data_IF_812637291941
#
_entry.id   IF_812637291941
#
_cell.length_a   1.000
_cell.length_b   1.000
_cell.length_c   1.000
_cell.angle_alpha   90.00
_cell.angle_beta   90.00
_cell.angle_gamma   90.00
#
_symmetry.space_group_name_H-M   'P 1'
#
loop_
_entity.id
_entity.type
_entity.pdbx_description
1 polymer ?
#
# COMPACT_ATOMS: atom_id res chain seq x y z
N UNK A 1 -23.21 55.13 9.69
CA UNK A 1 -23.50 54.28 11.37
C UNK A 1 -24.57 53.63 10.56
N UNK A 2 -24.70 52.50 10.19
CA UNK A 2 -25.66 51.71 10.61
C UNK A 2 -25.19 50.31 11.00
N UNK A 3 -24.58 50.08 12.27
CA UNK A 3 -24.65 48.73 13.28
C UNK A 3 -25.60 47.95 12.50
N UNK A 4 -25.60 46.89 11.27
CA UNK A 4 -26.62 45.31 11.32
C UNK A 4 -26.13 45.02 12.66
N UNK A 5 -27.05 44.83 13.95
CA UNK A 5 -27.35 43.71 14.65
C UNK A 5 -27.70 42.44 13.57
N UNK A 6 -26.58 41.56 13.74
CA UNK A 6 -27.15 40.04 13.35
C UNK A 6 -27.62 39.31 14.62
N UNK A 7 -28.70 39.29 14.75
CA UNK A 7 -29.63 38.86 15.90
C UNK A 7 -29.35 36.82 15.16
N UNK A 8 -27.72 36.95 16.13
CA UNK A 8 -27.63 35.08 16.05
C UNK A 8 -29.33 34.70 16.90
N UNK A 9 -30.04 34.08 15.92
CA UNK A 9 -30.76 32.94 16.33
C UNK A 9 -29.98 32.24 16.96
N UNK A 10 -30.40 31.51 17.69
CA UNK A 10 -29.58 30.38 18.50
C UNK A 10 -30.23 29.18 17.34
N UNK A 11 -28.97 28.61 17.31
CA UNK A 11 -29.11 27.29 16.24
C UNK A 11 -29.46 26.44 17.18
N UNK A 12 -30.49 25.97 16.17
CA UNK A 12 -31.45 24.69 16.78
C UNK A 12 -31.20 23.59 15.81
N UNK A 13 -31.43 22.20 15.79
CA UNK A 13 -31.07 21.47 14.95
C UNK A 13 -32.65 21.37 14.77
N UNK A 14 -33.39 20.82 13.37
CA UNK A 14 -34.91 21.02 12.81
C UNK A 14 -34.96 19.28 13.24
N UNK A 15 -36.13 19.27 13.97
CA UNK A 15 -37.36 18.10 14.48
C UNK A 15 -37.73 17.08 13.26
N UNK A 16 -36.92 16.24 13.07
CA UNK A 16 -37.42 15.14 11.90
C UNK A 16 -38.38 13.98 12.53
N UNK A 17 -39.27 14.24 11.39
CA UNK A 17 -40.38 12.58 11.40
C UNK A 17 -39.60 11.62 11.39
N UNK A 18 -39.77 10.27 12.20
CA UNK A 18 -39.01 8.61 11.38
C UNK A 18 -40.64 8.25 10.78
N UNK A 19 -40.39 7.55 10.00
CA UNK A 19 -41.46 6.73 9.31
C UNK A 19 -40.94 5.49 8.75
N UNK A 20 -41.69 4.14 8.88
CA UNK A 20 -41.27 2.88 8.47
C UNK A 20 -41.20 3.35 6.64
N UNK A 21 -40.52 2.41 5.94
CA UNK A 21 -40.80 2.01 4.68
C UNK A 21 -40.51 0.97 4.26
N UNK A 22 -41.35 -0.43 3.53
CA UNK A 22 -41.06 -1.14 3.22
C UNK A 22 -40.58 -1.16 1.06
N UNK A 23 -39.63 -0.35 1.35
CA UNK A 23 -38.67 -0.13 0.08
C UNK A 23 -37.50 -0.84 0.47
N UNK A 24 -37.27 -1.56 -0.82
CA UNK A 24 -35.99 -2.09 -0.83
C UNK A 24 -34.75 -1.30 -0.91
N UNK A 25 -34.13 -0.21 0.43
CA UNK A 25 -33.33 0.79 -0.04
C UNK A 25 -31.78 -0.25 0.65
N UNK A 26 -30.79 0.28 0.20
CA UNK A 26 -29.47 0.06 0.50
C UNK A 26 -28.85 1.38 0.62
N UNK A 27 -27.79 1.03 1.19
CA UNK A 27 -26.37 1.93 1.34
C UNK A 27 -24.89 1.95 0.61
N UNK A 28 -25.37 1.08 -0.23
CA UNK A 28 -24.19 -0.02 -0.61
C UNK A 28 -24.65 0.56 -2.36
N UNK A 29 -25.26 1.03 -2.91
CA UNK A 29 -25.80 0.85 -4.62
C UNK A 29 -24.57 1.39 -5.02
N UNK A 30 -23.68 1.62 -4.90
CA UNK A 30 -22.43 1.82 -6.05
C UNK A 30 -21.30 0.12 -5.61
N UNK A 31 -21.49 -0.73 -4.75
CA UNK A 31 -20.49 -1.80 -5.00
C UNK A 31 -20.96 -2.57 -5.92
N UNK A 32 -22.01 -2.82 -6.97
CA UNK A 32 -22.46 -3.38 -7.60
C UNK A 32 -21.58 -3.37 -8.85
N UNK A 33 -21.72 -1.82 -8.99
CA UNK A 33 -21.00 -1.33 -10.58
C UNK A 33 -19.77 -1.79 -10.11
N UNK A 34 -18.49 -1.71 -8.92
CA UNK A 34 -17.28 -1.62 -8.48
C UNK A 34 -16.78 -3.24 -9.00
N UNK A 35 -17.96 -3.92 -8.16
CA UNK A 35 -17.69 -5.45 -8.68
C UNK A 35 -18.02 -5.75 -10.46
N UNK A 36 -19.27 -5.00 -10.87
CA UNK A 36 -18.53 -5.17 -12.45
C UNK A 36 -17.33 -4.86 -13.27
N UNK A 37 -17.06 -3.86 -12.84
CA UNK A 37 -15.54 -3.26 -13.19
C UNK A 37 -14.44 -4.35 -12.76
N UNK A 38 -14.09 -4.89 -11.40
CA UNK A 38 -13.58 -5.91 -11.43
C UNK A 38 -13.83 -7.31 -11.96
N UNK A 39 -14.87 -7.88 -12.32
CA UNK A 39 -15.20 -9.11 -12.93
C UNK A 39 -14.76 -8.87 -14.26
N UNK A 40 -15.01 -7.65 -15.17
CA UNK A 40 -14.10 -7.50 -16.61
C UNK A 40 -13.51 -7.13 -16.68
N UNK A 41 -12.33 -7.15 -15.52
CA UNK A 41 -11.05 -7.04 -15.34
C UNK A 41 -10.50 -8.38 -15.94
N UNK A 42 -9.26 -8.42 -16.41
CA UNK A 42 -8.50 -10.00 -17.17
C UNK A 42 -7.96 -10.25 -15.77
N UNK A 43 -7.80 -9.83 -14.72
CA UNK A 43 -7.14 -10.38 -13.26
C UNK A 43 -8.40 -10.82 -12.73
N UNK A 44 -9.65 -10.85 -13.09
CA UNK A 44 -10.56 -11.83 -12.17
C UNK A 44 -10.37 -13.11 -12.40
N UNK A 45 -10.14 -13.51 -13.84
CA UNK A 45 -10.03 -15.11 -14.28
C UNK A 45 -8.51 -15.62 -13.78
N UNK A 46 -7.70 -14.49 -13.92
CA UNK A 46 -6.11 -14.87 -13.21
C UNK A 46 -6.58 -15.15 -11.79
N UNK A 47 -7.44 -14.10 -11.15
CA UNK A 47 -7.70 -14.84 -9.13
C UNK A 47 -7.70 -15.93 -9.48
N UNK A 48 -9.43 -16.19 -10.01
CA UNK A 48 -9.48 -17.64 -9.71
C UNK A 48 -8.53 -18.97 -9.83
N UNK A 49 -7.66 -18.58 -10.70
CA UNK A 49 -6.78 -20.06 -10.75
C UNK A 49 -5.99 -19.76 -9.86
N UNK A 50 -5.48 -19.09 -9.08
CA UNK A 50 -4.64 -18.98 -7.38
C UNK A 50 -5.78 -19.46 -6.65
N UNK A 51 -6.61 -19.54 -6.72
CA UNK A 51 -7.28 -19.54 -5.33
C UNK A 51 -7.85 -21.19 -4.95
N UNK A 52 -8.15 -21.85 -3.77
CA UNK A 52 -8.69 -22.86 -3.83
C UNK A 52 -9.41 -23.69 -4.51
N UNK A 53 -9.42 -24.33 -5.17
CA UNK A 53 -10.86 -25.61 -5.73
C UNK A 53 -11.55 -25.80 -5.06
N UNK A 54 -13.36 -25.51 -5.29
CA UNK A 54 -13.69 -26.56 -4.34
C UNK A 54 -14.30 -27.81 -5.49
N UNK A 55 -14.86 -28.69 -4.15
CA UNK A 55 -15.87 -29.97 -5.34
C UNK A 55 -17.12 -29.47 -5.87
N UNK A 56 -17.39 -30.13 -6.88
CA UNK A 56 -18.53 -30.19 -7.84
C UNK A 56 -19.83 -30.05 -7.09
N UNK A 57 -19.71 -30.54 -5.64
CA UNK A 57 -21.20 -30.74 -4.82
C UNK A 57 -21.27 -29.62 -3.51
N UNK A 58 -20.52 -28.76 -3.72
CA UNK A 58 -20.49 -27.98 -3.10
C UNK A 58 -21.19 -26.97 -3.15
N UNK A 59 -21.85 -26.40 -1.57
CA UNK A 59 -22.94 -25.30 -1.97
C UNK A 59 -22.18 -23.90 -2.71
N UNK A 60 -21.17 -23.71 -2.68
CA UNK A 60 -20.14 -22.60 -3.32
C UNK A 60 -19.21 -22.94 -3.50
N UNK A 61 -18.72 -22.05 -4.52
CA UNK A 61 -17.70 -22.15 -5.70
C UNK A 61 -16.66 -21.68 -5.57
N UNK A 62 -15.29 -21.45 -5.55
CA UNK A 62 -14.63 -20.66 -5.68
C UNK A 62 -14.71 -18.98 -6.32
N UNK A 63 -15.58 -19.03 -7.10
CA UNK A 63 -15.84 -17.81 -7.41
C UNK A 63 -16.71 -17.20 -6.31
N UNK A 64 -18.21 -17.84 -6.05
CA UNK A 64 -18.70 -17.20 -4.40
C UNK A 64 -17.66 -16.50 -3.95
N UNK A 65 -16.84 -17.23 -3.24
CA UNK A 65 -15.29 -16.78 -1.91
C UNK A 65 -15.03 -15.72 -2.62
N UNK A 66 -14.36 -15.59 -3.92
CA UNK A 66 -13.85 -14.68 -4.33
C UNK A 66 -14.23 -13.66 -4.41
N UNK A 67 -15.51 -13.22 -4.46
CA UNK A 67 -16.55 -12.03 -5.14
C UNK A 67 -17.17 -11.77 -3.72
N UNK A 68 -16.99 -12.68 -2.60
CA UNK A 68 -17.79 -12.19 -1.17
C UNK A 68 -16.66 -11.48 -0.76
N UNK A 69 -15.39 -11.89 -0.63
CA UNK A 69 -14.31 -11.53 0.04
C UNK A 69 -13.81 -9.53 -0.11
N UNK A 70 -13.81 -10.13 -1.89
CA UNK A 70 -14.07 -8.38 -3.15
C UNK A 70 -14.52 -7.52 -2.36
N UNK A 71 -16.22 -8.16 -2.27
CA UNK A 71 -17.23 -7.19 -2.42
C UNK A 71 -16.99 -6.19 -0.31
N UNK A 72 -16.87 -7.31 0.16
CA UNK A 72 -16.70 -7.25 1.75
C UNK A 72 -15.38 -5.72 1.74
N UNK A 73 -14.30 -6.34 0.95
CA UNK A 73 -12.69 -5.67 1.34
C UNK A 73 -13.25 -4.47 0.83
N UNK A 74 -13.79 -4.13 -0.67
CA UNK A 74 -14.27 -2.93 -1.13
C UNK A 74 -15.28 -2.22 -0.05
N UNK A 75 -16.63 -2.86 0.17
CA UNK A 75 -17.28 -2.47 1.41
C UNK A 75 -16.38 -1.30 2.74
N UNK A 76 -15.52 -2.44 3.42
CA UNK A 76 -14.75 -1.96 4.35
C UNK A 76 -15.13 -2.80 5.27
N UNK A 77 -15.80 -4.11 5.20
CA UNK A 77 -15.47 -5.27 6.50
C UNK A 77 -14.09 -5.37 7.21
N UNK A 78 -14.04 -5.16 8.49
CA UNK A 78 -12.64 -5.46 8.93
C UNK A 78 -13.01 -6.98 10.16
N UNK A 79 -13.82 -7.56 9.52
CA UNK A 79 -13.93 -9.32 10.69
C UNK A 79 -15.09 -9.83 9.52
N UNK A 80 -14.70 -11.71 9.67
CA UNK A 80 -15.57 -12.31 9.17
C UNK A 80 -17.22 -12.03 9.20
N UNK A 81 -17.40 -11.55 10.36
CA UNK A 81 -18.90 -11.34 11.57
C UNK A 81 -19.28 -10.37 10.18
N UNK A 82 -18.57 -9.64 9.84
CA UNK A 82 -19.03 -8.13 8.91
C UNK A 82 -19.71 -8.93 8.05
N UNK A 83 -19.14 -9.68 7.31
CA UNK A 83 -20.28 -10.47 5.68
C UNK A 83 -21.33 -11.36 6.17
N UNK A 84 -22.03 -10.51 7.50
CA UNK A 84 -23.50 -11.19 7.79
C UNK A 84 -24.30 -10.16 7.53
N UNK A 85 -23.90 -9.14 7.57
CA UNK A 85 -24.29 -7.43 7.10
C UNK A 85 -24.92 -7.40 5.49
N UNK A 86 -24.30 -8.36 4.98
CA UNK A 86 -24.87 -8.13 3.48
C UNK A 86 -25.79 -9.24 3.20
N UNK A 87 -26.20 -10.06 4.14
CA UNK A 87 -27.79 -10.65 4.34
C UNK A 87 -28.80 -9.76 4.09
N UNK A 88 -28.71 -8.92 4.95
CA UNK A 88 -29.39 -8.16 5.13
C UNK A 88 -29.67 -6.85 4.02
N UNK A 89 -28.39 -7.16 2.82
CA UNK A 89 -28.81 -5.39 2.02
C UNK A 89 -29.09 -6.33 0.59
N UNK A 90 -30.21 -5.82 0.51
CA UNK A 90 -30.62 -6.49 -0.85
C UNK A 90 -29.94 -6.31 -2.41
N UNK A 91 -29.24 -5.34 -2.21
CA UNK A 91 -28.51 -4.66 -3.35
C UNK A 91 -27.20 -5.78 -3.70
N UNK A 92 -26.55 -6.49 -2.54
CA UNK A 92 -25.73 -7.25 -2.43
C UNK A 92 -26.12 -8.74 -2.58
N UNK A 93 -27.57 -9.36 -2.34
CA UNK A 93 -28.33 -10.55 -2.35
C UNK A 93 -28.58 -10.46 -3.81
N UNK A 94 -29.21 -9.68 -4.17
CA UNK A 94 -29.38 -9.20 -5.71
C UNK A 94 -28.21 -9.43 -6.82
N UNK A 95 -27.01 -8.97 -6.38
CA UNK A 95 -25.63 -8.88 -7.09
C UNK A 95 -25.11 -10.20 -6.92
N UNK A 96 -24.91 -10.64 -6.47
CA UNK A 96 -23.86 -11.97 -5.95
C UNK A 96 -24.85 -13.11 -5.48
N UNK A 97 -26.12 -13.34 -5.29
CA UNK A 97 -26.82 -14.56 -4.88
C UNK A 97 -26.52 -14.66 -3.40
N UNK A 98 -27.45 -15.96 -3.15
CA UNK A 98 -26.69 -16.62 -1.66
C UNK A 98 -25.38 -16.31 -1.30
N UNK A 99 -25.02 -15.87 -0.08
CA UNK A 99 -23.47 -15.86 0.58
C UNK A 99 -23.14 -16.72 1.45
N UNK A 100 -21.83 -17.39 1.86
CA UNK A 100 -21.14 -18.15 2.42
C UNK A 100 -21.10 -17.95 3.71
N UNK A 101 -21.62 -17.69 4.84
CA UNK A 101 -21.39 -17.78 6.03
C UNK A 101 -20.43 -16.93 6.68
N UNK A 102 -20.51 -16.31 7.77
CA UNK A 102 -19.07 -15.91 8.32
C UNK A 102 -17.98 -17.36 9.08
N UNK A 103 -18.40 -18.35 9.01
CA UNK A 103 -17.91 -19.71 9.28
C UNK A 103 -16.97 -20.31 7.57
N UNK A 104 -18.05 -20.37 6.68
CA UNK A 104 -17.75 -21.31 5.88
C UNK A 104 -16.83 -20.23 5.22
N UNK A 105 -16.50 -19.16 5.22
CA UNK A 105 -15.74 -17.74 4.78
C UNK A 105 -14.26 -18.35 5.65
N UNK A 106 -14.43 -18.46 6.69
CA UNK A 106 -13.28 -19.10 7.98
C UNK A 106 -12.84 -20.41 7.37
N UNK A 107 -13.19 -21.02 6.86
CA UNK A 107 -13.23 -22.51 6.59
C UNK A 107 -12.83 -22.43 5.43
N UNK A 108 -13.43 -21.45 4.47
CA UNK A 108 -12.23 -21.69 2.60
C UNK A 108 -10.89 -21.08 2.69
N UNK A 109 -10.53 -19.89 4.37
CA UNK A 109 -9.28 -19.72 4.42
C UNK A 109 -8.21 -20.66 4.51
N UNK A 110 -8.71 -21.67 5.31
CA UNK A 110 -7.66 -22.47 6.17
C UNK A 110 -7.43 -23.71 5.08
N UNK A 111 -8.70 -23.70 3.65
CA UNK A 111 -7.72 -25.12 2.52
C UNK A 111 -6.56 -24.27 1.77
N UNK A 112 -6.10 -22.73 1.94
CA UNK A 112 -4.99 -22.37 1.56
C UNK A 112 -3.76 -22.93 1.83
N UNK A 113 -3.27 -23.92 0.52
CA UNK A 113 -1.91 -24.49 0.93
C UNK A 113 -0.94 -23.29 0.29
N UNK A 114 0.53 -23.78 1.07
CA UNK A 114 1.67 -22.51 0.31
C UNK A 114 1.42 -22.36 -1.03
N UNK A 115 0.90 -23.61 -1.93
CA UNK A 115 1.10 -23.39 -3.06
C UNK A 115 0.64 -22.50 -3.93
N UNK A 116 -1.00 -22.43 -3.18
CA UNK A 116 -1.90 -21.17 -3.06
C UNK A 116 -1.37 -20.00 -2.59
N UNK A 117 -0.79 -19.92 -1.43
CA UNK A 117 0.16 -18.85 -1.33
C UNK A 117 1.51 -18.36 -2.18
N UNK A 118 1.84 -18.95 -2.64
CA UNK A 118 2.93 -18.32 -3.95
C UNK A 118 2.47 -18.31 -5.01
N UNK A 119 1.31 -18.33 -5.57
CA UNK A 119 0.68 -18.39 -6.64
C UNK A 119 -0.23 -17.02 -6.50
N UNK A 120 -0.87 -16.42 -5.26
CA UNK A 120 -1.69 -15.47 -4.64
C UNK A 120 -0.17 -14.05 -5.10
N UNK A 121 0.89 -14.30 -4.04
CA UNK A 121 1.84 -13.55 -4.22
C UNK A 121 2.21 -13.15 -5.58
N UNK A 122 2.24 -14.20 -6.44
CA UNK A 122 2.40 -13.70 -8.03
C UNK A 122 1.35 -13.52 -8.43
N UNK A 123 0.30 -13.33 -8.56
CA UNK A 123 -1.01 -13.04 -8.95
C UNK A 123 -0.38 -10.91 -8.47
N UNK A 124 -0.66 -11.12 -7.09
CA UNK A 124 -0.56 -9.40 -6.79
C UNK A 124 0.69 -8.68 -7.55
N UNK A 125 2.00 -9.31 -7.96
CA UNK A 125 2.84 -8.81 -8.83
C UNK A 125 2.38 -8.56 -10.14
N UNK A 126 1.49 -9.60 -10.74
CA UNK A 126 0.71 -9.24 -11.72
C UNK A 126 -0.28 -8.24 -12.22
N UNK A 127 -1.13 -8.21 -10.95
CA UNK A 127 -2.15 -7.53 -10.95
C UNK A 127 -1.56 -5.67 -10.58
N UNK A 128 -0.48 -5.67 -10.26
CA UNK A 128 0.08 -4.45 -9.55
C UNK A 128 0.50 -3.88 -11.22
N UNK A 129 1.42 -4.80 -11.98
CA UNK A 129 1.59 -4.54 -13.47
C UNK A 129 1.12 -4.02 -13.75
N UNK A 130 -0.57 -4.90 -14.26
CA UNK A 130 -1.03 -4.89 -15.59
C UNK A 130 -1.92 -3.29 -15.08
N UNK A 131 -2.02 -3.38 -13.25
CA UNK A 131 -2.72 -1.52 -13.19
C UNK A 131 -2.01 -0.79 -13.31
N UNK A 132 -0.54 -1.11 -12.90
CA UNK A 132 0.15 0.17 -13.56
C UNK A 132 0.84 0.37 -15.07
N UNK A 133 0.35 -0.90 -16.27
CA UNK A 133 0.20 -0.70 -17.78
C UNK A 133 -1.03 0.20 -17.88
N UNK A 134 -2.13 0.25 -17.06
CA UNK A 134 -3.21 0.60 -17.58
C UNK A 134 -3.39 2.07 -17.44
N UNK A 135 -2.79 2.37 -16.03
CA UNK A 135 -2.57 3.94 -15.91
C UNK A 135 -0.84 4.91 -16.17
N UNK A 136 -0.22 3.89 -16.24
CA UNK A 136 1.41 4.71 -16.64
C UNK A 136 2.02 3.57 -17.39
N UNK A 137 1.64 3.41 -18.63
CA UNK A 137 2.56 2.35 -19.36
C UNK A 137 3.76 2.95 -19.50
N UNK A 138 4.91 1.42 -19.29
CA UNK A 138 6.32 1.55 -19.78
C UNK A 138 7.46 2.90 -18.71
N UNK A 139 6.95 2.61 -17.70
CA UNK A 139 7.84 3.58 -16.71
C UNK A 139 8.75 2.59 -15.93
N UNK A 140 10.08 3.35 -15.20
CA UNK A 140 10.49 2.44 -14.30
C UNK A 140 9.79 2.35 -12.78
N UNK A 141 9.41 1.05 -12.37
CA UNK A 141 8.75 0.84 -10.91
C UNK A 141 10.07 1.25 -10.19
N UNK A 142 9.54 1.91 -9.04
CA UNK A 142 10.69 2.03 -7.64
C UNK A 142 9.41 1.51 -6.56
N UNK A 143 10.26 0.19 -5.96
CA UNK A 143 9.78 -0.66 -4.90
C UNK A 143 10.36 -0.37 -3.97
N UNK A 144 9.20 0.15 -2.65
CA UNK A 144 9.70 0.13 -1.04
C UNK A 144 9.19 -0.96 -0.62
N UNK A 145 10.60 -1.67 0.31
CA UNK A 145 10.04 -2.91 1.24
C UNK A 145 10.00 -2.33 2.42
N UNK A 146 9.45 -2.88 3.09
CA UNK A 146 9.18 -2.90 4.50
C UNK A 146 8.48 -4.08 5.40
N UNK A 147 9.11 -4.11 6.56
CA UNK A 147 8.05 -4.84 7.75
C UNK A 147 7.76 -4.11 8.26
N UNK A 148 6.41 -4.92 8.89
CA UNK A 148 5.29 -4.28 9.98
C UNK A 148 4.65 -5.34 10.98
N UNK A 149 4.84 -4.72 12.01
CA UNK A 149 3.67 -5.69 12.91
C UNK A 149 2.66 -5.49 12.97
N UNK A 150 1.91 -6.46 13.12
CA UNK A 150 0.30 -6.15 13.41
C UNK A 150 0.17 -7.21 14.93
N UNK A 151 -0.17 -6.62 16.02
CA UNK A 151 -0.31 -6.52 17.29
C UNK A 151 -1.21 -7.22 17.68
N UNK A 152 -1.65 -8.11 18.18
CA UNK A 152 -3.07 -8.81 18.23
C UNK A 152 -2.92 -9.00 19.73
N UNK A 153 -4.48 -9.72 20.50
CA UNK A 153 -4.91 -9.04 21.69
C UNK A 153 -4.62 -11.05 22.20
N UNK A 154 -5.01 -12.05 21.17
CA UNK A 154 -5.64 -13.34 21.47
C UNK A 154 -3.99 -13.94 21.47
N UNK A 155 -3.94 -15.26 22.35
CA UNK A 155 -2.71 -15.80 22.86
C UNK A 155 -2.86 -16.82 21.80
N UNK A 156 -3.37 -17.70 20.86
CA UNK A 156 -4.18 -19.04 20.66
C UNK A 156 -3.52 -18.99 18.79
N UNK A 157 -2.93 -17.85 18.86
CA UNK A 157 -2.99 -17.47 17.00
C UNK A 157 -1.86 -17.59 16.89
N UNK A 158 -1.55 -18.66 15.54
CA UNK A 158 0.00 -19.02 15.49
C UNK A 158 0.43 -18.22 14.71
N UNK A 159 2.04 -18.36 15.07
CA UNK A 159 2.97 -17.42 14.63
C UNK A 159 3.52 -16.17 15.27
N UNK A 160 2.00 -15.79 16.63
CA UNK A 160 2.36 -14.97 17.84
C UNK A 160 4.09 -15.06 18.47
N UNK A 161 4.36 -14.05 18.55
CA UNK A 161 5.47 -14.00 19.14
C UNK A 161 6.02 -12.44 19.76
N UNK A 162 6.61 -11.86 20.45
CA UNK A 162 7.42 -10.52 20.89
C UNK A 162 8.42 -10.21 19.85
N UNK A 163 8.18 -9.23 19.78
CA UNK A 163 9.18 -8.79 18.62
C UNK A 163 10.25 -8.27 19.45
N UNK A 164 11.05 -6.93 18.84
CA UNK A 164 12.49 -6.55 19.54
C UNK A 164 11.60 -5.43 20.24
N UNK A 165 10.67 -5.15 20.21
CA UNK A 165 9.87 -4.20 20.50
C UNK A 165 8.91 -4.09 21.72
N UNK A 166 9.03 -5.21 21.88
CA UNK A 166 8.24 -5.87 23.11
C UNK A 166 6.71 -5.61 22.91
N UNK A 167 6.72 -6.02 21.57
CA UNK A 167 5.17 -5.97 20.75
C UNK A 167 4.69 -7.96 21.07
N UNK A 168 3.62 -8.27 21.52
CA UNK A 168 2.83 -9.17 21.13
C UNK A 168 2.36 -9.66 19.62
N UNK A 169 3.14 -9.93 18.62
CA UNK A 169 2.29 -9.49 17.06
C UNK A 169 2.76 -10.48 16.18
N UNK A 170 1.85 -10.71 15.10
CA UNK A 170 2.25 -11.22 13.88
C UNK A 170 3.20 -9.93 13.38
N UNK A 171 3.80 -10.66 12.27
CA UNK A 171 4.52 -10.04 11.22
C UNK A 171 4.38 -9.85 9.66
N UNK A 172 4.39 -8.59 8.87
CA UNK A 172 4.38 -9.09 7.67
C UNK A 172 5.43 -8.39 7.01
N UNK A 173 6.05 -9.27 5.85
CA UNK A 173 7.32 -8.27 4.92
C UNK A 173 6.16 -7.90 3.34
N UNK A 174 6.04 -6.86 3.42
CA UNK A 174 5.31 -5.90 2.33
C UNK A 174 6.06 -5.43 1.59
N UNK A 175 5.62 -5.23 -0.01
CA UNK A 175 6.33 -3.96 -1.05
C UNK A 175 5.25 -3.77 -1.79
N UNK A 176 5.67 -2.09 -1.75
CA UNK A 176 4.91 -1.33 -2.79
C UNK A 176 5.09 -0.39 -3.49
N UNK A 177 4.61 -0.43 -4.82
CA UNK A 177 5.44 0.99 -5.89
C UNK A 177 5.56 2.55 -5.34
N UNK A 178 5.52 3.21 -5.68
CA UNK A 178 5.91 4.91 -5.71
C UNK A 178 4.44 5.16 -5.60
N UNK A 179 3.48 4.42 -6.93
CA UNK A 179 2.07 4.16 -6.75
C UNK A 179 1.08 3.87 -5.26
N UNK A 180 1.62 3.16 -5.01
CA UNK A 180 1.14 2.73 -3.82
C UNK A 180 0.72 1.32 -4.17
N UNK A 181 0.54 0.55 -5.46
CA UNK A 181 0.11 -0.58 -6.15
C UNK A 181 1.09 -2.01 -4.76
N UNK A 182 0.50 -2.79 -4.39
CA UNK A 182 1.21 -3.83 -3.37
C UNK A 182 1.91 -4.99 -4.51
N UNK A 183 2.75 -5.70 -4.34
CA UNK A 183 3.44 -6.24 -5.45
C UNK A 183 3.70 -7.72 -4.71
N UNK A 184 3.51 -8.15 -3.33
CA UNK A 184 3.68 -9.21 -2.64
C UNK A 184 3.64 -8.75 -1.13
N UNK A 185 3.37 -9.61 -0.24
CA UNK A 185 3.15 -10.07 1.24
C UNK A 185 3.96 -11.39 1.81
N UNK A 186 4.32 -11.34 2.67
CA UNK A 186 4.51 -12.58 3.67
C UNK A 186 3.99 -12.20 4.84
N UNK A 187 3.17 -13.05 5.49
CA UNK A 187 2.65 -12.98 6.82
C UNK A 187 3.47 -14.21 7.62
N UNK A 188 4.23 -13.25 8.67
CA UNK A 188 5.29 -14.08 9.28
C UNK A 188 5.06 -14.25 10.88
N UNK A 189 5.47 -15.35 11.60
CA UNK A 189 5.88 -14.86 12.79
C UNK A 189 6.42 -13.80 13.57
N UNK A 190 5.68 -12.93 14.62
CA UNK A 190 6.09 -12.20 15.09
C UNK A 190 7.32 -11.68 15.76
N UNK A 191 8.35 -12.94 15.91
CA UNK A 191 9.62 -12.74 16.05
C UNK A 191 10.27 -12.70 15.28
N UNK A 192 9.86 -12.83 14.02
CA UNK A 192 10.64 -12.72 12.58
C UNK A 192 12.00 -11.96 12.36
N UNK A 193 12.78 -11.94 11.97
CA UNK A 193 13.91 -10.64 11.48
C UNK A 193 13.03 -9.87 10.61
N UNK A 194 13.65 -8.44 10.61
CA UNK A 194 12.86 -7.69 9.58
C UNK A 194 12.91 -7.80 7.99
N UNK A 195 14.20 -8.33 7.80
CA UNK A 195 14.63 -8.58 6.32
C UNK A 195 14.47 -9.90 6.23
N UNK A 196 14.41 -11.32 6.69
CA UNK A 196 14.04 -12.28 7.06
C UNK A 196 12.74 -12.57 5.37
N UNK A 197 13.50 -13.68 4.10
CA UNK A 197 12.60 -13.73 3.18
C UNK A 197 12.76 -12.58 2.33
N UNK A 198 13.28 -11.45 2.35
CA UNK A 198 13.29 -10.27 1.62
C UNK A 198 14.38 -10.52 0.11
N UNK A 199 15.40 -11.19 0.14
CA UNK A 199 15.84 -11.55 -0.92
C UNK A 199 15.15 -11.81 -2.22
N UNK A 200 14.41 -12.93 -1.41
CA UNK A 200 13.20 -14.10 -2.15
C UNK A 200 12.08 -13.39 -2.64
N UNK A 201 11.53 -12.63 -1.98
CA UNK A 201 10.57 -11.70 -2.62
C UNK A 201 11.09 -11.09 -3.09
N UNK A 202 12.04 -9.92 -3.30
CA UNK A 202 12.08 -9.08 -4.21
C UNK A 202 13.08 -9.42 -5.71
N UNK A 203 13.80 -10.22 -5.22
CA UNK A 203 13.85 -11.29 -6.25
C UNK A 203 13.08 -11.51 -7.58
N UNK A 204 12.15 -12.38 -6.85
CA UNK A 204 10.55 -12.69 -7.36
C UNK A 204 9.63 -11.99 -8.26
N UNK A 205 9.77 -10.13 -7.28
CA UNK A 205 8.73 -9.42 -7.85
C UNK A 205 10.03 -8.83 -8.91
N UNK A 206 11.11 -8.55 -9.15
CA UNK A 206 11.95 -8.12 -10.16
C UNK A 206 12.05 -8.82 -11.47
N UNK A 207 11.91 -10.63 -10.93
CA UNK A 207 11.72 -11.21 -12.02
C UNK A 207 10.43 -10.98 -13.70
N UNK A 208 9.77 -10.62 -12.40
CA UNK A 208 8.23 -10.54 -12.85
C UNK A 208 7.96 -9.49 -13.42
N UNK A 209 8.85 -7.98 -13.06
CA UNK A 209 8.77 -6.69 -14.10
C UNK A 209 9.59 -7.03 -15.23
N UNK A 210 8.89 -6.13 -16.35
CA UNK A 210 9.08 -6.08 -17.92
C UNK A 210 10.56 -5.43 -17.79
N UNK A 211 11.32 -5.60 -18.83
CA UNK A 211 12.55 -4.78 -19.06
C UNK A 211 12.10 -3.61 -19.36
N UNK A 212 13.32 -2.46 -18.67
CA UNK A 212 12.95 -0.94 -19.43
C UNK A 212 13.23 -1.14 -20.65
N UNK A 213 12.36 -0.19 -21.81
CA UNK A 213 12.55 0.00 -22.84
C UNK A 213 14.15 0.44 -23.16
N UNK A 214 14.36 1.23 -22.64
CA UNK A 214 16.21 1.55 -23.00
C UNK A 214 17.15 1.21 -21.57
N UNK A 215 18.00 0.48 -22.10
CA UNK A 215 19.07 -0.18 -21.78
C UNK A 215 19.67 0.77 -20.59
N UNK A 216 19.49 1.67 -20.27
CA UNK A 216 20.13 2.81 -19.71
C UNK A 216 19.01 2.90 -18.47
N UNK A 217 18.14 2.54 -18.73
CA UNK A 217 17.04 2.68 -17.36
C UNK A 217 17.23 1.63 -16.95
N UNK A 218 16.74 1.23 -15.49
CA UNK A 218 16.72 0.32 -14.80
C UNK A 218 15.75 0.61 -13.40
N UNK A 219 14.87 -0.74 -13.03
CA UNK A 219 14.28 -0.44 -11.63
C UNK A 219 14.93 -0.04 -10.58
N UNK A 220 13.57 0.58 -9.89
CA UNK A 220 15.12 0.70 -8.18
C UNK A 220 14.20 -0.03 -7.03
N UNK A 221 14.71 0.30 -6.42
CA UNK A 221 14.86 -0.64 -5.00
C UNK A 221 15.08 0.44 -3.91
N UNK A 222 13.98 0.73 -2.57
CA UNK A 222 14.38 1.53 -1.54
C UNK A 222 14.24 0.66 -0.69
N UNK A 223 15.00 0.55 0.65
CA UNK A 223 14.84 -0.10 1.66
C UNK A 223 15.34 0.43 3.05
N UNK A 224 14.95 0.40 4.47
CA UNK A 224 15.60 0.55 5.77
C UNK A 224 17.12 0.05 5.68
N UNK A 225 17.55 0.25 7.16
CA UNK A 225 18.82 -0.07 7.42
C UNK A 225 18.83 -1.79 7.41
N UNK A 226 17.23 -2.37 8.01
CA UNK A 226 17.10 -3.65 8.56
C UNK A 226 17.72 -4.88 7.25
N UNK A 227 17.04 -3.93 5.79
CA UNK A 227 17.43 -4.96 4.85
C UNK A 227 18.95 -4.51 3.89
N UNK A 228 19.97 -3.79 4.76
CA UNK A 228 21.32 -4.07 4.31
C UNK A 228 21.98 -4.97 4.45
N UNK A 229 21.96 -6.07 3.28
CA UNK A 229 22.43 -7.22 3.96
C UNK A 229 22.87 -8.29 2.58
N UNK A 230 23.51 -8.85 2.58
CA UNK A 230 24.57 -9.24 1.40
C UNK A 230 23.33 -9.71 0.51
N UNK A 231 22.49 -10.65 1.04
CA UNK A 231 21.45 -11.65 0.37
C UNK A 231 20.54 -10.71 -0.30
N UNK A 232 19.98 -9.60 0.09
CA UNK A 232 19.16 -9.06 -0.06
C UNK A 232 19.57 -7.87 -1.44
N UNK A 233 20.94 -7.66 -0.95
CA UNK A 233 21.79 -6.47 -2.12
C UNK A 233 22.26 -7.16 -3.26
N UNK A 234 22.60 -8.49 -3.46
CA UNK A 234 23.13 -9.36 -4.32
C UNK A 234 21.86 -9.74 -5.38
N UNK A 235 20.80 -10.17 -4.78
CA UNK A 235 19.65 -10.55 -5.10
C UNK A 235 18.88 -9.44 -6.21
N UNK A 236 19.03 -7.96 -5.54
CA UNK A 236 18.58 -6.62 -6.39
C UNK A 236 19.54 -6.67 -7.71
N UNK A 237 20.75 -6.58 -7.39
CA UNK A 237 21.83 -6.50 -8.38
C UNK A 237 21.73 -7.18 -9.17
N UNK A 238 21.71 -8.89 -8.91
CA UNK A 238 21.52 -10.33 -10.11
C UNK A 238 20.24 -9.60 -10.55
N UNK A 239 19.59 -9.01 -10.45
CA UNK A 239 17.90 -8.61 -11.55
C UNK A 239 18.46 -6.93 -11.89
N UNK A 240 19.76 -6.45 -11.78
CA UNK A 240 19.77 -5.32 -12.73
C UNK A 240 19.28 -4.02 -12.25
N UNK A 241 18.62 -4.36 -10.78
CA UNK A 241 17.77 -3.27 -10.42
C UNK A 241 18.73 -1.92 -9.75
N UNK A 242 18.71 -0.87 -9.58
CA UNK A 242 19.63 0.36 -8.93
C UNK A 242 18.66 0.37 -7.04
N UNK A 243 19.73 0.58 -6.46
CA UNK A 243 18.96 0.81 -5.13
C UNK A 243 19.66 1.71 -4.44
N UNK A 244 18.87 2.30 -2.89
CA UNK A 244 19.06 2.95 -2.07
C UNK A 244 18.27 2.18 -0.75
N UNK A 245 19.47 2.44 -0.02
CA UNK A 245 19.34 1.36 1.34
C UNK A 245 20.03 1.77 2.40
N UNK A 246 18.89 2.40 3.17
CA UNK A 246 19.71 2.93 4.85
C UNK A 246 20.63 2.39 5.14
N UNK A 247 21.85 2.64 5.58
CA UNK A 247 23.61 2.33 5.73
C UNK A 247 23.33 1.63 7.40
N UNK A 248 23.75 0.21 7.67
CA UNK A 248 23.64 0.38 9.39
C UNK A 248 24.19 1.24 10.14
N UNK A 249 23.34 1.37 11.45
CA UNK A 249 23.81 1.88 12.19
C UNK A 249 25.02 1.64 13.48
N UNK A 250 25.85 0.33 12.93
CA UNK A 250 26.56 -0.16 13.54
C UNK A 250 27.79 -0.03 13.24
N UNK A 251 27.76 0.81 12.15
CA UNK A 251 28.68 1.56 11.43
C UNK A 251 29.14 2.72 12.30
N UNK A 252 30.54 3.40 12.81
CA UNK A 252 30.82 4.88 13.26
C UNK A 252 31.20 5.57 11.88
N UNK A 253 29.70 5.88 11.57
CA UNK A 253 29.54 7.29 10.40
C UNK A 253 30.36 8.19 10.94
N UNK A 254 30.74 8.95 12.01
CA UNK A 254 31.66 10.14 12.25
C UNK A 254 32.96 9.42 11.75
N UNK A 255 33.28 8.49 11.80
CA UNK A 255 34.68 8.02 11.79
C UNK A 255 35.18 8.03 10.09
N UNK A 256 33.95 7.20 9.03
CA UNK A 256 33.47 7.35 8.06
C UNK A 256 33.85 8.96 7.15
N UNK A 257 33.09 9.59 7.96
CA UNK A 257 32.79 11.16 7.62
C UNK A 257 34.06 12.00 7.84
N UNK A 258 35.66 11.20 8.14
CA UNK A 258 36.48 12.34 8.34
C UNK A 258 37.07 11.37 7.04
N UNK A 259 37.29 10.74 6.07
CA UNK A 259 37.91 10.41 4.94
C UNK A 259 37.01 10.73 3.78
N UNK A 260 35.67 11.59 4.09
CA UNK A 260 34.70 12.29 2.87
C UNK A 260 35.99 13.36 2.57
N UNK A 261 36.19 13.31 1.52
CA UNK A 261 37.38 14.59 0.42
C UNK A 261 36.50 15.79 0.19
N UNK A 262 35.65 15.88 0.22
CA UNK A 262 34.33 16.90 -0.46
C UNK A 262 32.92 16.70 0.43
N UNK A 263 32.65 18.01 1.27
CA UNK A 263 31.61 18.31 1.57
C UNK A 263 30.51 19.31 0.47
N UNK A 264 28.81 19.18 0.40
CA UNK A 264 28.45 19.74 -0.55
C UNK A 264 27.31 19.60 0.47
N UNK A 265 27.10 21.15 0.45
CA UNK A 265 25.80 22.16 1.18
C UNK A 265 24.68 21.32 1.07
N UNK A 266 23.31 20.86 1.73
CA UNK A 266 22.04 20.90 1.12
C UNK A 266 21.60 22.17 0.36
N UNK A 267 20.98 21.77 -1.16
CA UNK A 267 20.50 23.24 -1.46
C UNK A 267 18.95 23.00 -1.22
N UNK A 268 18.11 24.17 -0.57
CA UNK A 268 17.00 23.89 -0.43
C UNK A 268 16.26 24.41 -1.37
N UNK A 269 15.27 24.28 -1.86
CA UNK A 269 14.34 24.30 -2.54
C UNK A 269 13.88 26.11 -2.09
N UNK A 270 12.82 26.98 -3.26
CA UNK A 270 12.07 28.05 -3.36
C UNK A 270 10.80 28.01 -1.85
N UNK A 271 10.40 26.71 -2.20
CA UNK A 271 9.28 25.84 -1.10
C UNK A 271 9.87 26.06 0.40
N UNK A 272 10.84 24.91 0.29
CA UNK A 272 11.29 25.06 1.72
C UNK A 272 11.91 26.09 2.27
N UNK A 273 12.29 27.21 1.75
CA UNK A 273 12.84 28.44 2.17
C UNK A 273 11.77 29.38 2.72
N UNK A 274 10.60 29.38 1.93
CA UNK A 274 9.63 30.09 2.33
C UNK A 274 8.64 29.63 3.49
N UNK A 275 8.77 28.17 3.17
CA UNK A 275 7.88 27.73 4.26
C UNK A 275 8.57 27.85 6.11
N UNK A 276 9.97 27.89 5.95
CA UNK A 276 11.00 27.96 6.78
C UNK A 276 10.42 29.33 7.47
N UNK A 277 10.57 30.68 6.41
CA UNK A 277 10.01 31.92 7.42
C UNK A 277 9.22 31.90 7.18
N UNK A 278 7.52 31.37 6.62
CA UNK A 278 6.49 32.01 7.54
C UNK A 278 6.49 31.13 8.76
N UNK A 279 7.24 30.01 8.97
CA UNK A 279 7.34 29.33 10.33
C UNK A 279 8.25 29.47 11.17
N UNK A 280 8.82 31.12 10.88
CA UNK A 280 10.07 31.74 11.47
C UNK A 280 10.88 30.61 11.93
N UNK A 281 11.15 29.81 11.17
CA UNK A 281 12.51 28.83 11.43
C UNK A 281 13.74 28.62 11.10
N UNK A 282 14.88 28.54 11.52
CA UNK A 282 15.92 28.58 10.74
C UNK A 282 16.42 27.38 10.08
N UNK A 283 16.70 27.14 9.37
CA UNK A 283 16.84 25.49 7.78
C UNK A 283 18.37 25.06 8.99
N UNK A 284 18.03 23.79 8.60
CA UNK A 284 19.41 23.52 9.82
C UNK A 284 20.32 23.50 8.97
N UNK A 285 21.50 23.25 9.33
CA UNK A 285 22.93 23.17 8.07
C UNK A 285 23.13 21.73 8.43
N UNK A 286 22.97 20.82 6.65
CA UNK A 286 23.15 19.76 6.40
C UNK A 286 24.35 19.99 5.58
N UNK A 287 25.32 18.87 5.42
CA UNK A 287 26.10 19.07 4.15
C UNK A 287 26.33 17.50 3.70
N UNK A 288 26.78 16.69 2.82
CA UNK A 288 26.20 15.75 2.38
C UNK A 288 27.87 15.43 1.78
N UNK A 289 28.15 14.25 1.60
CA UNK A 289 29.60 13.90 0.92
C UNK A 289 29.26 12.26 0.52
N UNK A 290 30.27 11.97 -0.18
CA UNK A 290 30.14 10.37 -1.05
C UNK A 290 31.54 9.86 -0.30
N UNK A 291 31.14 8.70 0.24
CA UNK A 291 32.08 7.83 0.94
C UNK A 291 32.36 6.49 -0.06
N UNK A 292 33.28 6.15 -0.30
CA UNK A 292 33.42 4.27 -0.59
C UNK A 292 33.10 3.66 0.49
N UNK A 293 32.39 2.51 0.58
CA UNK A 293 32.05 1.49 1.74
C UNK A 293 32.61 0.25 1.50
N UNK A 294 33.19 -0.68 2.06
CA UNK A 294 33.16 -1.73 1.39
C UNK A 294 32.98 -2.69 2.97
N UNK A 295 31.86 -3.12 2.55
CA UNK A 295 30.94 -4.22 3.64
C UNK A 295 31.76 -5.63 4.10
N UNK A 296 31.92 -5.72 5.05
CA UNK A 296 32.71 -6.74 5.63
C UNK A 296 32.40 -8.44 4.41
N UNK A 297 31.15 -8.58 3.86
CA UNK A 297 30.67 -9.42 3.46
C UNK A 297 31.13 -9.34 1.94
N UNK A 298 31.52 -8.20 1.30
CA UNK A 298 31.66 -8.15 -0.29
C UNK A 298 33.46 -7.98 -0.42
N UNK A 299 34.02 -9.49 -0.71
CA UNK A 299 35.13 -9.47 -0.94
C UNK A 299 36.02 -8.47 -1.80
N UNK A 300 35.10 -7.85 -2.84
CA UNK A 300 35.63 -6.71 -3.66
C UNK A 300 35.06 -5.97 -3.72
N UNK A 301 33.85 -5.96 -3.67
CA UNK A 301 32.64 -4.63 -4.35
C UNK A 301 32.68 -3.81 -3.11
N UNK A 302 33.08 -2.48 -3.43
CA UNK A 302 32.35 -1.10 -3.16
C UNK A 302 31.41 -0.61 -3.44
N UNK A 303 30.71 -0.10 -2.71
CA UNK A 303 29.45 0.47 -2.92
C UNK A 303 29.16 2.26 -2.51
N UNK A 304 28.92 3.03 -3.43
CA UNK A 304 28.89 4.51 -3.32
C UNK A 304 27.93 4.65 -1.73
N UNK A 305 28.21 5.03 -0.92
CA UNK A 305 27.63 5.86 0.37
C UNK A 305 27.27 7.07 0.24
N UNK A 306 26.13 7.76 0.40
CA UNK A 306 25.93 9.18 1.03
C UNK A 306 26.12 9.19 2.06
N UNK A 307 26.88 9.88 3.13
CA UNK A 307 26.69 10.45 4.15
C UNK A 307 26.30 11.97 4.55
N UNK A 308 25.26 12.17 4.72
CA UNK A 308 24.10 13.30 5.22
C UNK A 308 24.72 13.57 6.62
N UNK A 309 25.23 14.20 6.92
CA UNK A 309 25.59 15.19 7.92
C UNK A 309 24.52 16.50 8.27
N UNK A 310 24.20 16.47 9.68
CA UNK A 310 22.96 17.84 10.25
C UNK A 310 23.65 18.36 11.19
N UNK A 311 23.93 19.85 11.19
CA UNK A 311 24.47 19.92 12.97
C UNK A 311 23.14 20.47 14.10
N UNK A 312 23.32 19.87 14.79
CA UNK A 312 22.25 20.18 15.93
C UNK A 312 23.31 21.16 16.98
N UNK A 313 22.52 22.23 17.14
CA UNK A 313 22.92 23.31 18.08
C UNK A 313 22.39 22.54 19.65
N UNK A 314 23.28 23.26 20.84
CA UNK A 314 23.10 22.36 21.68
C UNK A 314 22.23 23.28 22.31
N UNK A 315 21.20 22.79 23.27
CA UNK A 315 20.06 23.07 24.14
C UNK A 315 20.47 24.41 24.77
N UNK A 316 19.94 25.31 25.11
CA UNK A 316 19.88 26.82 25.29
C UNK A 316 20.23 26.27 27.03
N UNK A 317 21.69 26.13 27.52
CA UNK A 317 21.78 26.53 28.86
C UNK A 317 22.81 25.12 28.93
N UNK A 318 22.87 24.84 28.15
CA UNK A 318 24.30 23.22 28.42
C UNK A 318 25.59 24.00 28.75
N UNK A 319 26.27 23.45 29.52
CA UNK A 319 27.27 23.80 29.97
C UNK A 319 28.80 24.01 29.07
N UNK A 320 28.24 23.16 27.89
CA UNK A 320 29.33 23.56 26.53
C UNK A 320 28.52 24.05 25.50
N UNK A 321 28.22 25.14 24.78
CA UNK A 321 27.72 25.63 23.75
C UNK A 321 28.61 25.12 22.39
N UNK A 322 28.41 23.79 22.35
CA UNK A 322 29.72 23.26 21.42
C UNK A 322 28.40 22.67 20.54
N UNK A 323 27.57 22.88 19.18
CA UNK A 323 26.50 22.06 19.07
C UNK A 323 27.43 20.71 18.10
N UNK A 324 26.26 19.66 18.06
CA UNK A 324 27.58 18.12 17.36
C UNK A 324 26.94 17.58 16.01
N UNK A 325 27.52 17.11 15.17
CA UNK A 325 27.16 16.22 13.68
C UNK A 325 26.33 15.04 13.70
N UNK A 326 25.08 15.23 13.81
CA UNK A 326 24.22 14.10 13.58
C UNK A 326 24.19 13.48 12.37
N UNK A 327 24.93 12.08 12.05
CA UNK A 327 25.03 10.88 11.09
C UNK A 327 23.99 10.57 10.65
N UNK A 328 23.69 10.10 8.92
CA UNK A 328 23.10 9.36 8.18
C UNK A 328 23.50 8.83 7.07
N UNK A 329 23.29 7.57 6.56
CA UNK A 329 24.17 7.11 5.41
C UNK A 329 23.38 6.47 4.61
N UNK A 330 23.15 6.54 3.00
CA UNK A 330 22.57 5.89 2.53
C UNK A 330 23.21 4.66 1.06
N UNK A 331 23.24 3.70 1.52
CA UNK A 331 24.26 2.74 0.37
C UNK A 331 23.64 2.67 -0.85
N UNK A 332 23.82 2.48 -1.87
CA UNK A 332 23.96 3.32 -3.43
C UNK A 332 24.67 1.98 -3.96
N UNK A 333 23.99 1.21 -5.26
CA UNK A 333 24.42 1.45 -6.45
C UNK A 333 24.44 2.35 -7.59
N UNK A 334 24.23 3.22 -7.30
CA UNK A 334 23.98 4.12 -8.24
C UNK A 334 25.48 5.12 -8.51
N UNK A 335 25.89 5.89 -10.04
CA UNK A 335 27.07 6.10 -10.46
C UNK A 335 26.89 7.70 -9.41
N UNK A 336 28.16 7.48 -8.90
CA UNK A 336 28.64 9.17 -7.66
C UNK A 336 28.69 10.07 -9.31
N UNK A 337 29.43 9.49 -10.35
CA UNK A 337 30.05 10.63 -11.73
C UNK A 337 28.87 11.03 -12.24
N UNK A 338 27.16 10.36 -12.49
CA UNK A 338 26.32 10.69 -12.83
C UNK A 338 25.20 11.18 -11.67
N UNK A 339 24.97 11.36 -10.63
CA UNK A 339 24.32 11.86 -10.02
C UNK A 339 24.83 12.25 -8.37
N UNK A 340 23.84 13.27 -8.28
CA UNK A 340 24.96 14.19 -7.06
C UNK A 340 24.30 13.69 -5.38
N UNK A 341 24.71 13.92 -4.28
CA UNK A 341 24.70 13.16 -2.81
C UNK A 341 23.49 13.74 -2.57
N UNK A 342 22.88 15.00 -2.91
CA UNK A 342 21.60 15.44 -2.70
C UNK A 342 20.26 14.53 -3.64
N UNK A 343 20.53 14.19 -4.78
CA UNK A 343 19.37 13.38 -5.63
C UNK A 343 19.33 11.72 -5.00
N UNK A 344 20.42 11.27 -4.32
CA UNK A 344 20.30 10.11 -3.58
C UNK A 344 19.50 10.00 -2.60
N UNK A 345 19.90 11.08 -1.77
CA UNK A 345 18.90 11.25 -0.55
C UNK A 345 17.66 11.67 -0.44
N UNK A 346 17.43 12.67 -1.47
CA UNK A 346 16.09 13.16 -1.92
C UNK A 346 15.17 11.69 -2.32
N UNK A 347 15.68 11.36 -3.37
CA UNK A 347 15.20 9.89 -3.67
C UNK A 347 14.80 8.92 -2.83
N UNK A 348 15.86 8.46 -1.50
CA UNK A 348 15.69 7.51 -0.40
C UNK A 348 14.83 8.21 0.22
N UNK A 349 14.44 9.39 0.21
CA UNK A 349 13.54 10.19 1.90
C UNK A 349 12.34 9.39 1.18
N UNK A 350 11.52 9.68 -0.36
CA UNK A 350 10.57 9.39 -0.84
C UNK A 350 9.94 7.99 -0.24
N UNK A 351 10.98 6.96 0.20
CA UNK A 351 10.41 5.72 0.84
C UNK A 351 9.65 6.31 2.29
N UNK A 352 9.34 7.11 2.58
CA UNK A 352 8.46 7.57 3.70
C UNK A 352 7.13 7.14 2.98
N UNK A 353 6.93 7.36 2.24
CA UNK A 353 5.56 7.23 1.17
C UNK A 353 4.65 6.07 2.02
N UNK A 354 5.89 4.87 1.36
CA UNK A 354 5.22 3.55 1.74
C UNK A 354 4.39 3.48 3.02
N UNK A 355 5.19 3.65 4.30
CA UNK A 355 4.29 3.66 5.41
C UNK A 355 3.08 4.20 5.15
N UNK A 356 2.77 5.08 4.52
CA UNK A 356 1.04 5.85 4.10
C UNK A 356 0.60 4.63 3.75
N UNK A 357 0.82 3.70 2.75
CA UNK A 357 0.23 1.97 2.17
C UNK A 357 -0.08 1.22 2.98
N UNK A 358 1.24 1.23 3.94
CA UNK A 358 1.11 0.30 5.13
C UNK A 358 -0.27 0.35 6.11
N UNK A 359 -0.38 1.59 6.53
CA UNK A 359 -1.33 2.12 7.25
C UNK A 359 -2.65 2.00 6.71
N UNK A 360 -2.90 2.06 5.47
CA UNK A 360 -4.02 2.02 4.50
C UNK A 360 -3.88 0.56 4.66
N UNK A 361 -3.68 -0.87 4.61
CA UNK A 361 -3.91 -1.83 4.42
C UNK A 361 -3.92 -2.33 6.04
N UNK A 362 -3.20 -1.60 7.25
CA UNK A 362 -3.75 -2.37 8.60
C UNK A 362 -5.45 -1.37 9.34
N UNK A 363 -5.70 -0.05 8.39
CA UNK A 363 -6.82 0.42 8.93
C UNK A 363 -7.50 0.70 7.96
N UNK A 364 -7.71 0.41 6.81
CA UNK A 364 -8.59 0.61 5.68
C UNK A 364 -9.35 -0.74 5.22
N UNK A 365 -8.47 -2.05 5.65
CA UNK A 365 -8.67 -3.29 5.32
C UNK A 365 -8.74 -4.51 6.52
N UNK A 366 -8.23 -3.62 7.99
CA UNK A 366 -8.10 -4.05 9.27
C UNK A 366 -7.17 -4.82 9.25
N UNK A 367 -6.12 -4.93 8.39
CA UNK A 367 -4.98 -6.17 8.43
C UNK A 367 -4.36 -6.01 9.99
N UNK A 368 -4.94 -5.06 10.53
CA UNK A 368 -4.06 -5.14 11.46
C UNK A 368 -4.62 -6.43 12.89
N UNK A 369 -5.70 -6.66 12.98
CA UNK A 369 -6.75 -7.32 13.61
C UNK A 369 -6.99 -8.93 12.24
N UNK A 370 -5.92 -10.18 12.96
CA UNK A 370 -6.56 -10.98 11.49
C UNK A 370 -7.37 -11.87 12.54
N UNK A 371 -8.10 -12.40 11.11
CA UNK A 371 -9.73 -13.40 11.92
C UNK A 371 -9.58 -14.53 12.32
N UNK A 372 -7.94 -15.33 12.10
CA UNK A 372 -8.39 -16.79 12.03
C UNK A 372 -7.00 -17.23 12.71
N UNK A 373 -7.22 -18.21 13.52
CA UNK A 373 -6.10 -19.10 14.31
C UNK A 373 -4.53 -19.56 13.62
N UNK A 374 -4.90 -20.06 12.35
CA UNK A 374 -3.90 -20.26 11.57
C UNK A 374 -3.07 -19.35 10.70
N UNK A 375 -2.13 -19.26 10.85
CA UNK A 375 -1.51 -18.01 10.02
C UNK A 375 -1.30 -18.34 8.71
N UNK A 376 -1.69 -19.29 7.80
CA UNK A 376 -1.65 -19.70 6.39
C UNK A 376 -2.93 -18.83 6.06
N UNK A 377 -3.85 -19.44 6.89
CA UNK A 377 -5.35 -18.85 6.92
C UNK A 377 -5.06 -16.96 6.79
N UNK A 378 -4.75 -16.71 7.96
CA UNK A 378 -4.58 -15.10 7.73
C UNK A 378 -3.42 -14.63 6.68
N UNK A 379 -2.20 -15.31 6.55
CA UNK A 379 -2.03 -14.57 5.17
C UNK A 379 -3.14 -14.88 3.58
N UNK A 380 -3.32 -15.89 3.82
CA UNK A 380 -4.24 -15.77 2.51
C UNK A 380 -5.97 -14.87 2.51
N UNK A 381 -6.38 -14.34 3.96
CA UNK A 381 -7.05 -13.30 4.27
C UNK A 381 -5.89 -12.15 3.77
N UNK A 382 -5.00 -11.54 4.28
CA UNK A 382 -3.95 -10.42 4.28
C UNK A 382 -4.18 -10.31 2.49
N UNK A 383 -3.49 -11.33 1.95
CA UNK A 383 -3.63 -11.07 0.10
C UNK A 383 -4.37 -10.90 -0.03
N UNK A 384 -5.74 -11.29 -0.11
CA UNK A 384 -7.24 -11.15 -0.59
C UNK A 384 -7.75 -9.74 -0.61
N UNK A 385 -7.28 -9.21 0.51
CA UNK A 385 -7.34 -7.79 1.30
C UNK A 385 -6.67 -6.78 0.17
N UNK A 386 -5.38 -7.15 0.00
CA UNK A 386 -4.49 -6.52 -1.30
C UNK A 386 -4.49 -6.47 -2.38
N UNK A 387 -5.28 -7.92 -2.96
CA UNK A 387 -5.90 -7.85 -4.39
C UNK A 387 -6.78 -6.49 -4.77
N UNK A 388 -8.22 -6.12 -3.24
CA UNK A 388 -8.75 -5.42 -3.37
C UNK A 388 -8.53 -3.91 -3.27
N UNK A 389 -7.43 -3.93 -2.30
CA UNK A 389 -6.42 -2.69 -2.12
C UNK A 389 -5.95 -2.41 -3.34
N UNK A 390 -5.31 -3.30 -4.34
CA UNK A 390 -4.58 -2.77 -5.74
C UNK A 390 -5.82 -2.26 -6.78
N UNK A 391 -7.14 -2.95 -6.83
CA UNK A 391 -8.34 -2.22 -7.48
C UNK A 391 -8.92 -1.10 -7.11
N UNK A 392 -8.94 -0.86 -5.95
CA UNK A 392 -9.28 0.59 -5.44
C UNK A 392 -8.11 1.33 -5.64
N UNK A 393 -6.87 1.13 -5.20
CA UNK A 393 -5.86 2.04 -5.56
C UNK A 393 -5.75 2.15 -7.04
N UNK A 394 -5.84 1.60 -8.11
CA UNK A 394 -6.09 1.84 -9.62
C UNK A 394 -7.06 2.82 -9.75
N UNK A 395 -8.46 2.09 -9.13
CA UNK A 395 -9.66 3.81 -9.39
C UNK A 395 -9.22 4.75 -8.88
N UNK A 396 -8.53 4.92 -7.54
CA UNK A 396 -8.24 5.90 -6.79
C UNK A 396 -7.06 6.69 -7.91
N UNK A 397 -6.26 6.41 -8.61
CA UNK A 397 -5.30 7.09 -9.92
C UNK A 397 -6.34 7.18 -10.90
N UNK A 398 -7.03 6.49 -11.48
CA UNK A 398 -7.82 6.56 -12.65
C UNK A 398 -8.78 7.77 -12.16
N UNK A 399 -9.42 7.98 -11.36
CA UNK A 399 -10.24 9.31 -10.69
C UNK A 399 -9.60 10.42 -10.49
N UNK A 400 -8.61 10.08 -9.86
CA UNK A 400 -7.92 11.57 -9.63
C UNK A 400 -6.61 11.27 -9.27
N UNK A 401 -5.73 11.43 -10.93
CA UNK A 401 -4.01 11.10 -10.99
C UNK A 401 -3.05 11.56 -10.42
N UNK A 402 -3.24 13.15 -10.17
CA UNK A 402 -2.60 14.03 -9.44
C UNK A 402 -2.03 13.85 -8.01
N UNK A 403 -3.43 13.45 -7.46
CA UNK A 403 -3.73 13.06 -5.80
C UNK A 403 -4.58 12.12 -5.44
N UNK A 404 -4.12 11.20 -5.59
CA UNK A 404 -5.10 9.52 -5.47
C UNK A 404 -5.55 9.90 -3.95
N UNK A 405 -7.17 9.57 -3.94
CA UNK A 405 -7.78 9.03 -2.89
C UNK A 405 -7.29 7.91 -2.60
N UNK A 406 -7.03 7.88 -0.45
CA UNK A 406 -7.02 7.03 0.21
C UNK A 406 -8.80 5.83 0.05
N UNK A 407 -8.56 4.13 0.73
CA UNK A 407 -9.78 3.43 -0.09
C UNK A 407 -10.98 4.39 1.33
N UNK A 408 -10.93 4.76 2.22
CA UNK A 408 -11.83 4.93 3.25
C UNK A 408 -12.42 6.25 2.71
N UNK A 409 -11.99 7.52 1.58
CA UNK A 409 -12.73 8.10 0.69
C UNK A 409 -13.42 7.66 -0.19
N UNK A 410 -12.25 7.14 -1.11
CA UNK A 410 -13.12 6.30 -2.35
C UNK A 410 -14.73 5.10 -2.08
N UNK A 411 -14.91 4.78 -0.57
CA UNK A 411 -15.77 3.92 -0.63
C UNK A 411 -16.83 4.64 -0.19
N UNK A 412 -16.46 5.81 0.36
CA UNK A 412 -17.53 7.12 0.74
C UNK A 412 -18.28 8.12 -0.84
N UNK A 413 -17.08 8.21 -1.58
CA UNK A 413 -17.31 8.55 -3.07
C UNK A 413 -18.18 7.54 -3.94
N UNK A 414 -18.00 5.92 -3.96
CA UNK A 414 -18.30 4.80 -4.87
C UNK A 414 -18.99 3.73 -4.27
N UNK A 415 -18.74 3.25 -3.04
CA UNK A 415 -19.56 2.03 -2.73
C UNK A 415 -20.73 3.03 -1.98
N UNK A 416 -20.57 3.63 -0.36
CA UNK A 416 -21.68 4.03 0.14
C UNK A 416 -22.18 4.79 -0.41
N UNK A 417 -23.10 4.70 -1.28
CA UNK A 417 -23.81 5.19 -2.31
C UNK A 417 -25.49 4.47 -1.60
N UNK A 418 -26.68 5.75 -1.54
CA UNK A 418 -27.76 5.53 -1.06
C UNK A 418 -28.75 5.28 -2.57
N UNK A 419 -28.94 3.91 -2.30
CA UNK A 419 -30.30 3.84 -3.67
C UNK A 419 -31.10 2.87 -3.06
N UNK A 420 -32.01 2.62 -4.50
CA UNK A 420 -33.40 2.45 -3.84
C UNK A 420 -33.07 0.20 -5.25
N UNK A 421 -33.16 -0.55 -5.01
CA UNK A 421 -33.40 -1.41 -5.79
C UNK A 421 -35.08 -1.51 -6.29
N UNK A 422 -35.02 -1.93 -7.63
CA UNK A 422 -36.63 -1.60 -8.14
C UNK A 422 -36.69 -3.06 -8.94
N UNK A 423 -37.41 -3.89 -9.30
CA UNK A 423 -38.06 -5.09 -9.72
C UNK A 423 -38.97 -4.47 -10.76
N UNK A 424 -38.47 -4.19 -12.05
CA UNK A 424 -39.36 -4.03 -13.20
C UNK A 424 -38.99 -4.95 -14.57
N UNK A 425 -40.44 -5.27 -14.93
CA UNK A 425 -40.37 -5.89 -16.62
C UNK A 425 -39.17 -6.98 -16.57
N UNK A 426 -38.79 -8.47 -15.31
CA UNK A 426 -38.01 -8.56 -14.87
C UNK A 426 -36.58 -8.27 -14.98
N UNK A 427 -36.39 -7.34 -14.79
CA UNK A 427 -35.09 -6.74 -14.44
C UNK A 427 -34.97 -6.06 -13.14
N UNK A 428 -33.68 -6.06 -12.88
CA UNK A 428 -33.03 -5.32 -11.14
C UNK A 428 -32.69 -4.23 -11.54
N UNK A 429 -33.50 -3.04 -11.10
CA UNK A 429 -33.11 -1.59 -11.22
C UNK A 429 -32.41 -0.69 -10.24
N UNK A 430 -31.63 -0.56 -9.94
CA UNK A 430 -30.63 0.67 -8.83
C UNK A 430 -30.87 1.81 -9.26
N UNK A 431 -31.95 2.40 -8.81
CA UNK A 431 -32.03 3.59 -8.32
C UNK A 431 -31.40 4.84 -7.24
N UNK A 432 -30.02 5.27 -8.20
CA UNK A 432 -28.83 6.14 -7.63
C UNK A 432 -29.44 7.51 -7.96
N UNK A 433 -29.41 8.32 -6.39
CA UNK A 433 -29.78 9.74 -7.03
C UNK A 433 -28.45 10.38 -7.90
N UNK A 434 -28.90 11.08 -8.92
CA UNK A 434 -28.51 11.86 -10.16
C UNK A 434 -27.21 12.33 -9.95
N UNK A 435 -26.60 12.89 -8.81
CA UNK A 435 -25.56 13.25 -8.51
C UNK A 435 -24.37 12.25 -8.23
N UNK A 436 -24.87 11.01 -7.66
CA UNK A 436 -23.82 10.10 -7.29
C UNK A 436 -23.68 9.18 -9.07
N UNK A 437 -25.32 8.52 -9.31
CA UNK A 437 -25.11 8.12 -10.58
C UNK A 437 -23.89 8.77 -11.72
N UNK A 438 -23.87 10.33 -11.97
CA UNK A 438 -22.98 11.01 -12.62
C UNK A 438 -21.67 10.21 -12.69
N UNK A 439 -21.11 10.67 -11.39
CA UNK A 439 -19.98 10.00 -10.40
C UNK A 439 -19.69 8.54 -11.04
N UNK A 440 -20.44 7.78 -10.44
CA UNK A 440 -20.36 6.38 -11.02
C UNK A 440 -19.78 5.97 -12.62
N UNK A 441 -20.72 6.72 -13.64
CA UNK A 441 -20.81 7.09 -15.03
C UNK A 441 -19.39 7.25 -15.75
N UNK A 442 -19.04 8.11 -14.80
CA UNK A 442 -17.49 8.93 -15.44
C UNK A 442 -16.68 7.81 -14.80
N UNK A 443 -16.67 7.09 -13.77
CA UNK A 443 -15.67 6.46 -13.12
C UNK A 443 -15.47 5.44 -14.34
N UNK A 444 -16.62 4.51 -15.01
CA UNK A 444 -16.58 3.47 -16.04
C UNK A 444 -16.12 4.00 -17.08
N UNK A 445 -16.78 5.13 -17.67
CA UNK A 445 -16.27 5.71 -18.49
C UNK A 445 -14.50 5.57 -18.67
N UNK A 446 -13.86 6.27 -18.05
CA UNK A 446 -12.32 6.50 -17.42
C UNK A 446 -11.80 5.30 -17.36
N UNK A 447 -12.41 3.82 -16.73
CA UNK A 447 -11.71 2.67 -16.44
C UNK A 447 -11.92 2.63 -17.98
N UNK A 448 -13.02 2.62 -18.59
CA UNK A 448 -13.16 1.93 -20.27
C UNK A 448 -11.71 2.42 -20.83
N UNK A 449 -11.76 3.45 -20.71
CA UNK A 449 -10.69 4.56 -21.52
C UNK A 449 -9.49 4.10 -21.30
N UNK A 450 -9.17 3.62 -20.24
CA UNK A 450 -7.68 3.26 -19.79
C UNK A 450 -7.21 2.28 -20.29
N UNK A 451 -7.87 1.46 -20.52
CA UNK A 451 -7.55 -0.32 -21.04
C UNK A 451 -7.45 0.24 -22.55
N UNK A 452 -8.55 0.83 -23.40
CA UNK A 452 -7.70 1.38 -24.63
C UNK A 452 -6.66 2.38 -25.17
N UNK A 453 -6.03 3.30 -23.84
CA UNK A 453 -5.18 3.86 -24.07
C UNK A 453 -3.42 2.86 -24.10
N UNK A 454 -4.17 1.90 -22.91
CA UNK A 454 -3.14 0.45 -22.66
C UNK A 454 -2.64 -0.02 -23.66
N UNK A 455 -4.11 -0.34 -24.74
CA UNK A 455 -3.75 -1.25 -25.84
C UNK A 455 -3.11 -0.79 -26.88
N UNK A 456 -2.80 0.93 -27.10
CA UNK A 456 -2.49 1.41 -27.99
C UNK A 456 -0.75 2.26 -27.89
N UNK A 457 -0.31 1.51 -26.92
CA UNK A 457 0.83 2.08 -26.16
C UNK A 457 2.01 1.15 -26.05
N UNK A 458 0.83 -0.49 -26.25
CA UNK A 458 1.63 -1.70 -26.69
C UNK A 458 2.44 -2.06 -27.55
#
# INVERSE_FOLDING_TARGET
>A
MHKSKWDKKAWAPNKIIYEATDEDLTASAGLGPLIDLFMQSPQYGELRKCLPARVSNASFDTTHFALTYMAGFLYGHDCLDDFEEFEEDPSVEDKLGELPSAHAMGDYLRDFTPGHLTAMNSFLTRQALSARHQIKPHEIVTLDIDSTSHVQSGREMEGLAWNYKNEWCLDSLVTFDELGLCYGMELRAGNTFSSEGSAVMIDRILQGLPKPRLTTQKHRVRADSAFCREDFVRATINRGALFTITAHDNIKWSEAAKQVTKWEPWQYSAEEVEKAEKKKRKLPKIELGWYLYEPGWAEVLRFPVVIKRTWIESEPGALLDTGCWKYYAVMTNWSLYSNTPQQVIEFHSKRGNSENFIREEKYAYDLKHFPCQRLSANHAYGLLALVAHNFLRTIAIIDKPDKPHYSKKLRRKFVWLPGRLVKHARQLVMRIPTRYFKEVTRLQQAWANSFELALNTG
#
